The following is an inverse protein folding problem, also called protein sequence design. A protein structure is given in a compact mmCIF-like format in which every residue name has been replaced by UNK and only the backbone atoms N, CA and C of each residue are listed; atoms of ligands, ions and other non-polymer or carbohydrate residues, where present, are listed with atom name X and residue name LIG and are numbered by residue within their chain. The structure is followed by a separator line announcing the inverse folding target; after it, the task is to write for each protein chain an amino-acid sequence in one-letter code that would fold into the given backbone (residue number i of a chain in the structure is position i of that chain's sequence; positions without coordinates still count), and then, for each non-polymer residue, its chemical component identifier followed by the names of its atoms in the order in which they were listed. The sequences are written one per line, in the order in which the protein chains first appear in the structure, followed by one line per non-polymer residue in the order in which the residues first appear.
data_IF_921642400532
#
_entry.id   IF_921642400532
#
_cell.length_a   1.000
_cell.length_b   1.000
_cell.length_c   1.000
_cell.angle_alpha   90.00
_cell.angle_beta   90.00
_cell.angle_gamma   90.00
#
_symmetry.space_group_name_H-M   'P 1'
#
loop_
_entity.id
_entity.type
_entity.pdbx_description
1 polymer ?
#
# COMPACT_ATOMS: atom_id res chain seq x y z
N UNK A 1 -21.33 -33.09 2.90
CA UNK A 1 -21.42 -31.47 2.40
C UNK A 1 -21.04 -30.21 2.83
N UNK A 2 -21.56 -29.99 3.92
CA UNK A 2 -21.14 -29.03 5.04
C UNK A 2 -20.09 -28.06 5.04
N UNK A 3 -19.20 -29.37 5.01
CA UNK A 3 -17.69 -29.15 5.69
C UNK A 3 -16.47 -28.95 4.02
N UNK A 4 -16.92 -29.72 3.28
CA UNK A 4 -16.22 -28.97 1.93
C UNK A 4 -16.93 -27.74 1.43
N UNK A 5 -18.05 -27.20 1.84
CA UNK A 5 -18.22 -25.75 1.27
C UNK A 5 -17.80 -24.91 2.47
N UNK A 6 -17.63 -25.30 3.72
CA UNK A 6 -17.13 -24.45 4.83
C UNK A 6 -15.20 -24.28 4.03
N UNK A 7 -14.53 -25.15 3.64
CA UNK A 7 -13.12 -25.20 3.38
C UNK A 7 -12.74 -24.12 2.09
N UNK A 8 -13.87 -24.61 1.13
CA UNK A 8 -14.48 -23.55 -0.36
C UNK A 8 -14.20 -22.11 0.41
N UNK A 9 -15.01 -21.65 1.07
CA UNK A 9 -15.51 -20.44 1.68
C UNK A 9 -13.62 -19.72 2.27
N UNK A 10 -13.67 -20.66 3.11
CA UNK A 10 -12.65 -20.19 3.58
C UNK A 10 -11.37 -20.16 2.70
N UNK A 11 -11.36 -20.46 1.68
CA UNK A 11 -10.25 -20.96 0.80
C UNK A 11 -10.57 -19.36 -0.08
N UNK A 12 -11.50 -19.10 -0.65
CA UNK A 12 -11.61 -17.78 -1.45
C UNK A 12 -11.28 -16.59 -0.33
N UNK A 13 -11.61 -16.72 1.10
CA UNK A 13 -11.30 -15.57 1.62
C UNK A 13 -9.67 -15.83 2.02
N UNK A 14 -8.85 -16.68 2.39
CA UNK A 14 -7.55 -16.30 2.08
C UNK A 14 -6.53 -15.63 0.87
N UNK A 15 -7.61 -16.18 -0.33
CA UNK A 15 -7.16 -15.71 -1.87
C UNK A 15 -7.59 -14.27 -1.63
N UNK A 16 -8.39 -13.57 -1.44
CA UNK A 16 -9.30 -12.75 -1.52
C UNK A 16 -7.99 -11.34 -0.28
N UNK A 17 -7.43 -12.11 0.62
CA UNK A 17 -7.30 -11.45 1.74
C UNK A 17 -5.32 -11.21 1.11
N UNK A 18 -5.04 -12.16 0.57
CA UNK A 18 -3.74 -12.48 -0.32
C UNK A 18 -3.58 -11.23 -1.51
N UNK A 19 -4.67 -11.71 -2.05
CA UNK A 19 -4.81 -10.42 -3.48
C UNK A 19 -4.20 -8.97 -3.26
N UNK A 20 -5.44 -8.61 -1.56
CA UNK A 20 -5.28 -7.17 -1.39
C UNK A 20 -4.02 -7.03 -0.63
N UNK A 21 -3.34 -8.07 0.04
CA UNK A 21 -2.04 -7.78 0.69
C UNK A 21 -1.61 -8.07 -0.30
N UNK A 22 -0.99 -8.46 -1.55
CA UNK A 22 0.20 -8.30 -2.87
C UNK A 22 0.10 -6.58 -2.82
N UNK A 23 -1.33 -6.56 -3.21
CA UNK A 23 -1.51 -5.13 -3.89
C UNK A 23 -1.17 -4.04 -3.22
N UNK A 24 -1.60 -3.99 -1.65
CA UNK A 24 -1.16 -2.84 -0.73
C UNK A 24 0.70 -3.21 -0.88
N UNK A 25 1.24 -4.05 -0.84
CA UNK A 25 2.99 -4.62 -0.85
C UNK A 25 3.10 -3.67 -2.48
N UNK A 26 2.71 -4.10 -3.75
CA UNK A 26 3.21 -3.47 -4.59
C UNK A 26 3.42 -1.67 -4.96
N UNK A 27 2.01 -1.40 -4.46
CA UNK A 27 2.18 0.55 -4.55
C UNK A 27 3.13 0.55 -2.97
N UNK A 28 3.04 1.86 -3.81
CA UNK A 28 3.76 2.95 -2.77
C UNK A 28 2.98 3.55 -1.50
N UNK A 29 1.82 3.11 -1.64
CA UNK A 29 0.52 3.59 -1.20
C UNK A 29 0.86 4.19 0.69
N UNK A 30 1.31 3.31 1.02
CA UNK A 30 1.58 3.79 2.84
C UNK A 30 3.13 4.85 2.86
N UNK A 31 4.20 4.99 1.79
CA UNK A 31 5.04 5.54 1.74
C UNK A 31 4.68 7.09 0.88
N UNK A 32 3.30 6.76 0.35
CA UNK A 32 3.25 8.05 -0.14
C UNK A 32 2.51 8.73 0.59
N UNK A 33 1.61 8.17 1.54
CA UNK A 33 0.29 8.09 2.97
C UNK A 33 1.30 8.82 3.91
N UNK A 34 2.40 7.91 3.93
CA UNK A 34 3.34 8.93 5.37
C UNK A 34 3.83 10.45 4.85
N UNK A 35 4.34 10.48 3.63
CA UNK A 35 4.75 11.48 2.74
C UNK A 35 4.11 12.63 3.30
N UNK A 36 2.38 12.44 3.05
CA UNK A 36 1.17 13.41 2.42
C UNK A 36 1.11 14.00 3.85
N UNK A 37 1.08 13.09 4.59
CA UNK A 37 0.31 13.22 6.30
C UNK A 37 1.92 13.67 7.17
N UNK A 38 3.17 13.61 7.04
CA UNK A 38 4.15 14.54 7.39
C UNK A 38 4.19 16.38 6.83
N UNK A 39 3.42 16.12 5.86
CA UNK A 39 3.16 17.80 4.94
C UNK A 39 4.09 18.15 4.29
N UNK A 40 5.03 16.55 3.55
CA UNK A 40 5.82 16.38 2.38
C UNK A 40 4.65 16.20 1.06
N UNK A 41 5.50 16.34 0.06
CA UNK A 41 5.43 16.21 -1.23
C UNK A 41 5.89 15.02 -2.53
N UNK A 42 4.87 14.38 -2.94
CA UNK A 42 5.22 12.98 -3.05
C UNK A 42 5.64 13.18 -4.64
N UNK A 43 6.68 12.88 -5.18
CA UNK A 43 6.92 13.11 -6.33
C UNK A 43 6.45 11.59 -7.08
N UNK A 44 5.91 11.28 -7.83
CA UNK A 44 5.54 9.78 -8.83
C UNK A 44 6.27 10.07 -9.58
N UNK A 45 7.03 10.79 -10.56
CA UNK A 45 8.26 10.31 -11.52
C UNK A 45 9.73 10.16 -10.70
N UNK A 46 10.14 10.52 -9.69
CA UNK A 46 11.40 9.99 -9.07
C UNK A 46 10.89 9.42 -7.70
N UNK A 47 9.46 8.82 -7.59
CA UNK A 47 9.14 8.21 -6.38
C UNK A 47 9.90 8.23 -5.05
N UNK A 48 9.62 9.89 -4.78
CA UNK A 48 10.52 10.64 -3.69
C UNK A 48 9.51 11.35 -3.04
N UNK A 49 9.58 11.16 -1.45
CA UNK A 49 8.63 12.55 -0.71
C UNK A 49 9.75 13.32 -0.59
N UNK A 50 9.47 14.55 -1.20
CA UNK A 50 10.43 16.29 -1.08
C UNK A 50 9.83 16.98 -0.32
N UNK A 51 10.55 17.62 0.35
CA UNK A 51 9.63 18.61 1.43
C UNK A 51 10.44 20.00 1.20
N UNK A 52 9.21 21.26 1.52
CA UNK A 52 9.69 22.49 1.15
C UNK A 52 11.28 23.15 1.67
N UNK A 53 11.63 22.18 2.92
CA UNK A 53 12.70 22.80 3.61
C UNK A 53 14.23 22.38 2.91
N UNK A 54 14.01 21.21 1.81
CA UNK A 54 15.02 20.80 1.05
C UNK A 54 15.72 21.38 -0.02
N UNK A 55 15.05 22.25 -0.13
CA UNK A 55 15.13 23.71 -1.28
C UNK A 55 16.06 25.01 -0.75
N UNK A 56 16.38 25.09 0.51
CA UNK A 56 16.87 26.00 1.48
C UNK A 56 18.59 25.45 1.65
N UNK A 57 18.91 24.12 1.38
CA UNK A 57 20.00 24.15 1.53
C UNK A 57 20.68 23.30 0.64
N UNK A 58 20.15 24.25 -0.41
CA UNK A 58 21.49 24.17 -1.60
C UNK A 58 21.67 25.73 -2.21
#
# INVERSE_FOLDING_TARGET
MKKRKIKLILFVIVLGFGGVFMYLKSTDFFVIDKCLDSGGHWNYDKKKCEYTNDTLTN
#
